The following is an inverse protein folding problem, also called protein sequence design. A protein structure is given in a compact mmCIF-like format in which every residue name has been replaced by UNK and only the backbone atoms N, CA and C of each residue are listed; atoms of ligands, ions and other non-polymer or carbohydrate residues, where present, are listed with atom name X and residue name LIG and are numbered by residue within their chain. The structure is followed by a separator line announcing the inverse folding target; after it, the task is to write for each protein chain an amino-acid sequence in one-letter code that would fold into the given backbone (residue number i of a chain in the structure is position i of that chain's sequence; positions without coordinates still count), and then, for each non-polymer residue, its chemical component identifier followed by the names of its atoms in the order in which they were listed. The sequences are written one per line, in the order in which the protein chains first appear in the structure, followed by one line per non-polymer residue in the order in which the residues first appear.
data_IF_913400061890
#
_entry.id   IF_913400061890
#
_cell.length_a   1.000
_cell.length_b   1.000
_cell.length_c   1.000
_cell.angle_alpha   90.00
_cell.angle_beta   90.00
_cell.angle_gamma   90.00
#
_symmetry.space_group_name_H-M   'P 1'
#
loop_
_entity.id
_entity.type
_entity.pdbx_description
1 polymer ?
#
# COMPACT_ATOMS: atom_id res chain seq x y z
N UNK A 1 -16.62 14.92 -21.37
CA UNK A 1 -15.90 16.02 -20.63
C UNK A 1 -17.02 16.59 -20.88
N UNK A 2 -17.55 17.37 -19.07
CA UNK A 2 -18.80 17.99 -19.10
C UNK A 2 -18.28 19.41 -19.48
N UNK A 3 -18.87 20.46 -19.87
CA UNK A 3 -18.48 22.31 -19.67
C UNK A 3 -19.20 22.65 -18.89
N UNK A 4 -18.48 22.83 -18.04
CA UNK A 4 -18.91 24.22 -17.19
C UNK A 4 -18.43 25.44 -17.90
N UNK A 5 -20.09 25.80 -18.22
CA UNK A 5 -20.17 27.17 -18.45
C UNK A 5 -19.58 28.37 -17.45
N UNK A 6 -18.86 29.56 -18.16
CA UNK A 6 -17.82 30.52 -17.41
C UNK A 6 -18.65 31.15 -16.23
N UNK A 7 -20.20 31.19 -16.53
CA UNK A 7 -20.88 31.99 -15.66
C UNK A 7 -20.84 31.33 -14.53
N UNK A 8 -21.18 30.23 -14.08
CA UNK A 8 -20.98 29.28 -12.93
C UNK A 8 -19.46 29.57 -11.93
N UNK A 9 -18.55 30.04 -12.75
CA UNK A 9 -17.40 30.22 -11.83
C UNK A 9 -17.45 32.04 -11.08
N UNK A 10 -18.80 32.60 -11.55
CA UNK A 10 -18.63 33.78 -10.89
C UNK A 10 -18.21 33.96 -9.52
N UNK A 11 -17.67 35.67 -9.03
CA UNK A 11 -17.85 35.68 -7.97
C UNK A 11 -19.29 36.02 -6.86
N UNK A 12 -19.81 35.42 -5.85
CA UNK A 12 -21.17 35.63 -5.03
C UNK A 12 -21.92 36.67 -5.54
N UNK A 13 -20.94 37.72 -5.06
CA UNK A 13 -21.99 38.99 -5.11
C UNK A 13 -22.47 39.81 -7.37
N UNK A 14 -21.76 38.83 -8.15
CA UNK A 14 -21.85 39.26 -9.01
C UNK A 14 -23.22 37.96 -9.59
N UNK A 15 -23.21 36.85 -8.70
CA UNK A 15 -23.89 35.75 -9.02
C UNK A 15 -25.32 36.27 -8.41
N UNK A 16 -25.35 36.66 -7.35
CA UNK A 16 -26.68 36.99 -6.33
C UNK A 16 -27.56 37.91 -7.17
N UNK A 17 -26.49 38.94 -7.87
CA UNK A 17 -26.83 39.93 -8.78
C UNK A 17 -27.47 39.68 -10.13
N UNK A 18 -27.10 38.06 -10.34
CA UNK A 18 -27.64 37.80 -11.77
C UNK A 18 -26.19 38.34 -13.19
N UNK A 19 -25.07 39.42 -12.48
CA UNK A 19 -25.17 39.67 -13.86
C UNK A 19 -23.26 39.27 -14.05
N UNK A 20 -23.12 39.22 -15.32
CA UNK A 20 -21.59 38.88 -15.72
C UNK A 20 -20.39 39.13 -14.85
N UNK A 21 -19.54 37.62 -14.34
CA UNK A 21 -18.26 38.36 -13.64
C UNK A 21 -17.29 38.19 -14.82
N UNK A 22 -16.41 38.83 -14.93
CA UNK A 22 -14.87 38.52 -15.15
C UNK A 22 -14.01 38.03 -15.00
N UNK A 23 -13.72 37.75 -13.81
CA UNK A 23 -13.06 36.56 -12.72
C UNK A 23 -11.73 37.22 -12.75
N UNK A 24 -11.20 38.60 -13.06
CA UNK A 24 -10.04 39.27 -12.75
C UNK A 24 -9.54 39.04 -11.24
N UNK A 25 -8.20 39.08 -11.61
CA UNK A 25 -7.69 38.96 -9.89
C UNK A 25 -6.77 40.71 -9.64
N UNK A 26 -6.98 40.97 -8.04
CA UNK A 26 -7.41 40.43 -7.05
C UNK A 26 -8.46 40.30 -6.65
N UNK A 27 -10.01 41.10 -7.56
CA UNK A 27 -11.39 41.27 -7.03
C UNK A 27 -11.81 41.62 -8.70
N UNK A 28 -12.86 41.52 -9.16
CA UNK A 28 -13.75 41.61 -10.29
C UNK A 28 -14.09 42.86 -10.20
N UNK A 29 -13.99 43.25 -11.52
CA UNK A 29 -14.55 44.60 -11.98
C UNK A 29 -15.79 45.30 -11.51
N UNK A 30 -16.75 44.20 -11.34
CA UNK A 30 -18.11 44.58 -11.42
C UNK A 30 -18.53 44.64 -9.50
N UNK A 31 -17.21 43.88 -9.04
CA UNK A 31 -17.43 44.26 -7.62
C UNK A 31 -16.15 45.54 -7.38
N UNK A 32 -15.58 45.89 -8.00
CA UNK A 32 -14.95 47.42 -7.82
C UNK A 32 -15.31 48.12 -8.09
N UNK A 33 -16.63 48.20 -9.08
CA UNK A 33 -17.26 49.50 -9.81
C UNK A 33 -18.33 49.36 -8.77
N UNK A 34 -18.71 48.61 -7.91
CA UNK A 34 -19.75 48.54 -6.87
C UNK A 34 -19.55 48.87 -5.27
N UNK A 35 -17.98 48.89 -5.27
CA UNK A 35 -17.59 49.18 -3.97
C UNK A 35 -17.82 48.33 -2.97
N UNK A 36 -17.68 46.60 -3.71
CA UNK A 36 -18.24 45.94 -2.91
C UNK A 36 -16.74 45.16 -2.70
N UNK A 37 -17.03 44.26 -1.50
CA UNK A 37 -15.59 43.15 -1.30
C UNK A 37 -15.56 42.22 -1.85
N UNK A 38 -14.68 41.73 -2.85
CA UNK A 38 -14.79 40.55 -4.00
C UNK A 38 -14.90 39.10 -3.33
N UNK A 39 -15.75 38.28 -2.74
CA UNK A 39 -15.67 37.13 -2.06
C UNK A 39 -14.83 36.04 -2.62
N UNK A 40 -14.07 36.72 -3.67
CA UNK A 40 -13.55 34.81 -4.48
C UNK A 40 -14.39 34.50 -5.51
N UNK A 41 -13.83 33.64 -6.38
CA UNK A 41 -14.34 32.52 -7.13
C UNK A 41 -14.60 31.06 -6.81
N UNK A 42 -15.43 30.58 -7.18
CA UNK A 42 -15.64 28.89 -7.13
C UNK A 42 -14.49 28.42 -7.77
N UNK A 43 -14.28 27.11 -7.32
CA UNK A 43 -13.58 26.15 -7.74
C UNK A 43 -13.96 25.46 -8.62
N UNK A 44 -13.87 24.43 -9.02
CA UNK A 44 -14.56 23.01 -10.24
C UNK A 44 -15.06 22.59 -9.13
N UNK A 45 -14.22 22.21 -7.89
CA UNK A 45 -14.98 21.26 -6.71
C UNK A 45 -16.30 22.25 -6.12
N UNK A 46 -16.11 23.20 -6.09
CA UNK A 46 -17.38 23.67 -5.31
C UNK A 46 -19.07 23.29 -6.41
N UNK A 47 -18.88 23.16 -7.60
CA UNK A 47 -20.04 22.61 -8.43
C UNK A 47 -20.21 21.41 -8.32
N UNK A 48 -19.33 20.79 -8.10
CA UNK A 48 -19.86 18.82 -7.97
C UNK A 48 -20.74 18.78 -6.71
N UNK A 49 -20.75 19.36 -5.58
CA UNK A 49 -21.55 19.08 -4.46
C UNK A 49 -22.31 20.01 -4.58
N UNK A 50 -23.68 20.08 -5.51
CA UNK A 50 -25.14 21.04 -5.25
C UNK A 50 -25.91 20.41 -4.38
N UNK A 51 -26.47 20.57 -2.54
CA UNK A 51 -27.26 19.92 -1.81
C UNK A 51 -28.70 20.78 -2.73
N UNK A 52 -29.18 19.73 -3.52
CA UNK A 52 -30.57 20.47 -3.91
C UNK A 52 -32.07 19.39 -2.99
N UNK A 53 -31.88 19.36 -1.68
CA UNK A 53 -32.73 19.05 -0.96
C UNK A 53 -33.91 19.95 -0.60
N UNK A 54 -33.56 21.31 -0.45
CA UNK A 54 -34.76 22.42 -0.24
C UNK A 54 -35.30 22.69 -1.48
N UNK A 55 -34.53 22.53 -2.97
CA UNK A 55 -35.58 22.35 -4.04
C UNK A 55 -35.85 21.53 -4.46
N UNK A 56 -35.66 20.24 -4.15
CA UNK A 56 -36.77 19.18 -4.60
C UNK A 56 -38.05 18.90 -3.17
N UNK A 57 -37.58 19.66 -1.87
CA UNK A 57 -38.90 19.50 -0.98
C UNK A 57 -39.76 20.67 -1.83
N UNK A 58 -39.32 22.01 -2.16
CA UNK A 58 -40.54 23.18 -2.46
C UNK A 58 -41.02 22.85 -3.84
N UNK A 59 -39.75 21.94 -4.72
CA UNK A 59 -40.99 21.51 -5.87
C UNK A 59 -41.99 20.51 -5.64
N UNK A 60 -42.41 20.07 -4.59
CA UNK A 60 -42.70 18.91 -4.24
C UNK A 60 -43.95 19.20 -3.24
N UNK A 61 -44.12 20.53 -2.99
CA UNK A 61 -44.95 21.52 -2.01
C UNK A 61 -46.09 22.11 -3.04
N UNK A 62 -45.67 21.62 -4.22
CA UNK A 62 -46.07 23.15 -5.28
C UNK A 62 -47.30 22.74 -6.09
N UNK A 63 -47.84 21.28 -6.22
CA UNK A 63 -48.58 21.10 -7.13
C UNK A 63 -49.90 20.60 -6.60
N UNK A 64 -50.94 20.89 -6.14
CA UNK A 64 -52.46 20.47 -5.75
C UNK A 64 -52.43 19.44 -6.91
N UNK A 65 -52.59 18.38 -6.68
CA UNK A 65 -53.23 17.09 -7.84
C UNK A 65 -53.90 16.59 -6.35
N UNK A 66 -55.08 16.75 -6.98
CA UNK A 66 -56.60 16.09 -6.15
C UNK A 66 -56.46 14.50 -7.19
N UNK A 67 -55.82 13.73 -6.58
CA UNK A 67 -56.53 12.10 -7.38
C UNK A 67 -56.66 11.52 -5.60
N UNK A 68 -58.15 11.34 -5.79
CA UNK A 68 -58.60 10.42 -4.97
C UNK A 68 -58.30 9.05 -5.56
N UNK A 69 -57.78 8.30 -4.72
CA UNK A 69 -56.72 6.69 -4.92
C UNK A 69 -56.50 6.39 -3.70
N UNK A 70 -57.04 5.22 -3.72
CA UNK A 70 -56.89 4.59 -2.30
C UNK A 70 -55.89 4.23 -1.41
N UNK A 71 -55.36 4.23 -0.35
CA UNK A 71 -54.69 4.69 0.51
C UNK A 71 -53.60 2.78 0.18
N UNK A 72 -52.63 3.18 -0.38
CA UNK A 72 -50.93 2.50 -0.22
C UNK A 72 -50.18 2.93 0.01
N UNK A 73 -49.49 3.55 1.71
CA UNK A 73 -48.37 3.89 2.01
C UNK A 73 -47.28 3.01 2.30
N UNK A 74 -46.79 3.28 0.75
CA UNK A 74 -45.16 2.30 0.59
C UNK A 74 -44.61 3.48 1.05
N UNK A 75 -44.57 3.65 2.82
CA UNK A 75 -43.39 4.43 3.20
C UNK A 75 -42.23 3.65 2.30
N UNK A 76 -41.66 4.40 1.75
CA UNK A 76 -40.31 3.88 0.78
C UNK A 76 -39.22 5.14 2.49
N UNK A 77 -39.32 4.12 2.94
CA UNK A 77 -38.10 4.91 4.28
C UNK A 77 -36.65 4.72 3.68
N UNK A 78 -36.16 5.85 3.38
CA UNK A 78 -35.33 5.94 3.15
C UNK A 78 -33.83 5.49 4.19
N UNK A 79 -33.48 4.25 3.81
CA UNK A 79 -32.40 4.30 4.91
C UNK A 79 -31.29 4.87 4.51
N UNK A 80 -31.04 6.14 5.40
CA UNK A 80 -29.80 6.42 5.63
C UNK A 80 -29.16 6.02 6.74
N UNK A 81 -27.61 5.30 6.12
CA UNK A 81 -27.20 4.27 7.38
C UNK A 81 -26.81 5.01 8.26
N UNK A 82 -27.20 4.18 9.35
CA UNK A 82 -27.68 5.09 10.95
C UNK A 82 -25.78 6.02 11.38
N UNK A 83 -24.74 5.59 10.43
CA UNK A 83 -23.43 5.85 10.43
C UNK A 83 -22.98 7.00 9.29
N UNK A 84 -22.02 7.98 9.59
CA UNK A 84 -21.77 8.51 8.33
C UNK A 84 -20.94 7.56 7.88
N UNK A 85 -20.87 8.07 6.06
CA UNK A 85 -20.10 7.25 5.64
C UNK A 85 -18.54 7.23 5.89
N UNK A 86 -17.87 8.29 6.56
CA UNK A 86 -16.43 8.76 6.63
C UNK A 86 -16.13 7.64 8.12
N UNK A 87 -17.67 7.24 9.12
CA UNK A 87 -17.64 6.48 10.56
C UNK A 87 -17.20 4.97 9.18
N UNK A 88 -17.87 4.76 8.99
CA UNK A 88 -18.17 3.45 7.95
C UNK A 88 -16.58 2.95 7.15
N UNK A 89 -16.08 4.25 6.65
CA UNK A 89 -14.62 4.18 5.71
C UNK A 89 -13.17 4.30 7.17
N UNK A 90 -13.53 4.61 8.26
CA UNK A 90 -12.54 4.34 9.21
C UNK A 90 -12.48 3.18 9.84
N UNK A 91 -13.74 2.43 10.04
CA UNK A 91 -14.30 1.32 10.54
C UNK A 91 -13.90 0.13 9.68
N UNK A 92 -13.69 0.52 8.07
CA UNK A 92 -12.98 -0.67 6.98
C UNK A 92 -11.44 -0.69 7.26
N UNK A 93 -11.23 0.45 7.29
CA UNK A 93 -9.50 0.99 7.80
C UNK A 93 -9.13 -0.21 8.49
N UNK A 94 -9.94 0.46 10.09
CA UNK A 94 -9.37 -0.43 11.24
C UNK A 94 -9.40 -2.06 11.10
N UNK A 95 -10.51 -2.69 10.22
CA UNK A 95 -10.49 -4.05 10.51
C UNK A 95 -9.55 -4.31 9.07
N UNK A 96 -9.38 -3.84 8.00
CA UNK A 96 -8.60 -4.19 6.59
C UNK A 96 -7.37 -3.54 6.63
N UNK A 97 -7.03 -2.55 6.76
CA UNK A 97 -5.81 -2.06 6.51
C UNK A 97 -4.73 -1.60 8.06
N UNK A 98 -5.27 -2.03 8.88
CA UNK A 98 -4.26 -1.96 10.13
C UNK A 98 -2.99 -2.87 10.22
N UNK A 99 -2.18 -2.38 9.74
CA UNK A 99 -1.24 -2.98 9.61
C UNK A 99 -0.41 -3.28 10.95
N UNK A 100 -0.83 -3.06 12.28
CA UNK A 100 -0.89 -2.82 13.67
C UNK A 100 -1.24 -4.50 14.19
N UNK A 101 -2.47 -4.55 13.63
CA UNK A 101 -3.37 -5.61 14.58
C UNK A 101 -3.87 -5.93 15.75
N UNK A 102 -3.14 -4.77 17.14
CA UNK A 102 -4.04 -4.54 17.62
C UNK A 102 -5.40 -3.38 17.94
N UNK A 103 -5.52 -3.23 19.18
CA UNK A 103 -6.59 -2.31 19.54
C UNK A 103 -6.12 -0.98 19.13
N UNK A 104 -6.39 -0.56 18.34
CA UNK A 104 -5.94 0.70 18.10
C UNK A 104 -6.40 2.23 18.72
N UNK A 105 -5.12 2.84 19.21
CA UNK A 105 -4.85 3.76 20.37
C UNK A 105 -6.67 5.07 19.54
N UNK A 106 -6.87 5.03 18.29
CA UNK A 106 -7.89 5.61 17.46
C UNK A 106 -9.21 5.38 18.82
N UNK A 107 -9.54 4.66 19.15
CA UNK A 107 -10.37 4.50 20.25
C UNK A 107 -10.84 5.55 21.16
N UNK A 108 -9.80 5.87 22.01
CA UNK A 108 -9.79 6.51 23.01
C UNK A 108 -9.17 7.72 23.05
N UNK A 109 -9.84 8.84 23.10
CA UNK A 109 -9.87 10.21 22.81
C UNK A 109 -9.46 11.07 21.81
N UNK A 110 -9.30 12.03 21.65
CA UNK A 110 -9.15 13.15 20.50
C UNK A 110 -8.30 12.52 19.39
N UNK A 111 -8.91 12.26 18.41
CA UNK A 111 -8.39 11.21 16.96
C UNK A 111 -7.61 12.76 16.16
N UNK A 112 -6.37 12.43 16.15
CA UNK A 112 -5.74 13.33 15.12
C UNK A 112 -6.08 13.53 14.00
N UNK A 113 -6.23 14.91 13.96
CA UNK A 113 -6.96 15.30 12.15
C UNK A 113 -5.80 14.42 11.09
N UNK A 114 -4.59 14.72 11.23
CA UNK A 114 -3.95 14.01 10.14
C UNK A 114 -3.95 12.57 10.10
N UNK A 115 -3.96 12.12 11.13
CA UNK A 115 -4.19 10.18 11.11
C UNK A 115 -5.58 10.28 10.19
N UNK A 116 -6.65 10.88 11.14
CA UNK A 116 -8.11 10.04 10.98
C UNK A 116 -8.21 10.44 9.41
N UNK A 117 -7.39 11.56 8.93
CA UNK A 117 -8.04 12.01 7.50
C UNK A 117 -7.45 11.49 6.65
N UNK A 118 -6.20 10.80 6.34
CA UNK A 118 -5.34 10.26 5.69
C UNK A 118 -6.36 8.63 5.75
N UNK A 119 -6.50 8.03 7.26
CA UNK A 119 -7.14 6.87 7.47
C UNK A 119 -8.91 6.80 6.62
N UNK A 120 -9.27 7.59 6.98
CA UNK A 120 -10.64 7.44 6.05
C UNK A 120 -10.28 7.60 4.72
N UNK A 121 -9.30 8.08 4.04
CA UNK A 121 -9.17 8.66 2.56
C UNK A 121 -8.75 6.93 1.98
N UNK A 122 -7.84 6.25 2.24
CA UNK A 122 -7.79 4.97 2.21
C UNK A 122 -9.21 3.92 2.43
N UNK A 123 -10.19 4.07 3.84
CA UNK A 123 -11.25 3.37 3.72
C UNK A 123 -11.71 3.96 2.60
N UNK A 124 -12.89 4.71 2.19
CA UNK A 124 -13.19 5.60 1.13
C UNK A 124 -12.78 5.01 0.22
N UNK A 125 -11.66 4.71 -0.29
CA UNK A 125 -10.94 4.15 -1.69
C UNK A 125 -11.32 2.57 -1.70
N UNK A 126 -11.12 2.08 -0.81
CA UNK A 126 -11.22 0.77 -0.92
C UNK A 126 -12.32 0.28 -0.84
N UNK A 127 -13.19 0.75 0.00
CA UNK A 127 -14.92 0.51 -0.24
C UNK A 127 -15.43 0.94 -1.59
N UNK A 128 -14.71 2.06 -2.22
CA UNK A 128 -14.75 2.61 -3.62
C UNK A 128 -14.31 1.53 -4.63
N UNK A 129 -13.35 1.38 -4.70
CA UNK A 129 -12.77 0.27 -5.28
C UNK A 129 -14.09 -1.03 -5.29
N UNK A 130 -13.99 -1.68 -4.08
CA UNK A 130 -14.68 -2.74 -4.38
C UNK A 130 -16.39 -2.41 -4.70
N UNK A 131 -16.70 -1.46 -4.12
CA UNK A 131 -18.08 -1.35 -4.92
C UNK A 131 -17.77 -0.95 -6.82
N UNK A 132 -17.37 -0.24 -6.76
CA UNK A 132 -16.66 0.52 -8.22
C UNK A 132 -17.73 1.68 -7.98
N UNK A 133 -17.62 2.18 -7.22
CA UNK A 133 -18.37 3.58 -7.08
C UNK A 133 -16.97 4.79 -7.47
N UNK A 134 -17.63 5.43 -8.14
CA UNK A 134 -16.58 7.10 -8.96
C UNK A 134 -17.17 7.89 -7.95
N UNK A 135 -18.36 8.02 -7.43
CA UNK A 135 -18.53 8.55 -6.20
C UNK A 135 -17.69 8.73 -5.11
N UNK A 136 -17.62 7.20 -4.38
CA UNK A 136 -17.22 7.46 -3.19
C UNK A 136 -15.87 7.73 -3.61
N UNK A 137 -15.19 7.35 -4.63
CA UNK A 137 -13.69 7.68 -4.94
C UNK A 137 -13.15 9.13 -5.54
N UNK A 138 -14.74 9.78 -5.44
CA UNK A 138 -14.21 11.54 -5.46
C UNK A 138 -14.12 11.79 -3.79
N UNK A 139 -14.91 11.12 -3.18
CA UNK A 139 -14.88 11.63 -2.11
C UNK A 139 -14.07 11.11 -1.07
N UNK A 140 -13.15 9.76 -1.61
CA UNK A 140 -11.90 9.49 -1.02
C UNK A 140 -10.79 10.64 -1.51
N UNK A 141 -10.61 10.74 -3.06
CA UNK A 141 -9.54 11.94 -3.53
C UNK A 141 -9.49 13.13 -2.46
N UNK A 142 -10.77 13.26 -1.91
CA UNK A 142 -11.27 14.88 -1.87
C UNK A 142 -10.54 14.79 -0.10
N UNK A 143 -10.15 13.53 0.34
CA UNK A 143 -9.73 13.23 1.82
C UNK A 143 -8.36 13.15 1.86
N UNK A 144 -7.97 12.49 0.92
CA UNK A 144 -6.24 12.33 0.30
C UNK A 144 -5.86 13.80 0.10
N UNK A 145 -6.50 14.40 -0.54
CA UNK A 145 -5.94 16.21 -0.68
C UNK A 145 -5.60 16.50 0.03
N UNK A 146 -6.81 16.65 1.41
CA UNK A 146 -6.52 17.17 2.55
C UNK A 146 -5.96 16.30 3.58
N UNK A 147 -5.81 15.46 3.78
CA UNK A 147 -4.23 14.57 4.48
C UNK A 147 -3.18 15.18 3.86
N UNK A 148 -2.85 15.16 2.58
CA UNK A 148 -1.59 15.84 2.26
C UNK A 148 -1.35 17.29 2.10
N UNK A 149 -2.47 18.11 2.58
CA UNK A 149 -2.32 19.63 3.15
C UNK A 149 -1.69 18.89 4.68
N UNK A 150 -2.67 18.53 5.29
CA UNK A 150 -1.93 18.65 7.25
C UNK A 150 -0.70 17.87 7.07
N UNK A 151 -0.25 16.60 6.13
CA UNK A 151 1.01 16.43 6.57
C UNK A 151 2.28 17.16 5.68
N UNK A 152 1.63 18.24 5.08
CA UNK A 152 2.63 19.29 4.51
C UNK A 152 2.94 19.64 5.33
N UNK A 153 1.86 20.43 5.91
CA UNK A 153 2.11 21.13 7.16
C UNK A 153 2.56 21.11 8.04
N UNK A 154 2.39 19.63 8.82
CA UNK A 154 2.99 18.73 9.67
C UNK A 154 4.41 18.75 9.61
N UNK A 155 4.97 18.56 8.48
CA UNK A 155 6.47 18.46 8.30
C UNK A 155 7.29 20.35 8.44
N UNK A 156 6.65 20.76 7.57
CA UNK A 156 6.69 22.69 7.53
C UNK A 156 6.95 23.56 8.72
N UNK A 157 5.62 23.07 9.48
CA UNK A 157 5.37 24.11 10.61
C UNK A 157 6.29 24.16 11.51
N UNK A 158 5.66 25.56 12.49
CA UNK A 158 6.92 25.19 13.70
C UNK A 158 6.58 24.62 14.79
N UNK A 159 5.18 24.05 14.71
CA UNK A 159 4.10 23.06 15.49
C UNK A 159 4.94 21.43 15.21
N UNK A 160 5.64 20.68 16.40
CA UNK A 160 6.34 19.54 16.23
C UNK A 160 5.15 18.51 16.35
N UNK A 161 4.48 18.20 15.15
CA UNK A 161 3.80 17.00 15.27
C UNK A 161 4.62 16.08 15.40
N UNK A 162 3.85 14.79 16.30
CA UNK A 162 4.77 13.79 16.27
C UNK A 162 5.26 12.79 15.35
N UNK A 163 6.62 12.26 15.23
CA UNK A 163 7.03 11.68 13.96
C UNK A 163 6.34 10.16 14.02
N UNK A 164 5.48 9.86 14.93
CA UNK A 164 4.93 8.52 14.39
C UNK A 164 3.78 8.96 13.55
N UNK A 165 2.58 10.00 13.82
CA UNK A 165 1.61 10.94 13.30
C UNK A 165 1.89 11.09 12.06
N UNK A 166 2.91 11.53 11.44
CA UNK A 166 3.27 12.10 10.24
C UNK A 166 3.42 11.18 9.09
N UNK A 167 4.94 9.85 10.17
CA UNK A 167 5.20 8.49 9.31
C UNK A 167 3.67 7.41 9.07
N UNK A 168 2.40 7.78 10.18
CA UNK A 168 1.78 6.99 9.85
C UNK A 168 0.41 7.65 9.11
N UNK A 169 0.25 8.79 8.63
CA UNK A 169 0.04 9.07 7.55
C UNK A 169 0.72 9.24 5.92
N UNK A 170 1.91 9.42 5.81
CA UNK A 170 2.43 9.63 4.94
C UNK A 170 2.13 8.13 4.59
N UNK A 171 2.75 6.53 4.85
CA UNK A 171 2.04 5.32 5.03
C UNK A 171 0.54 5.25 4.20
N UNK A 172 -0.16 5.55 4.93
CA UNK A 172 -1.77 5.92 4.46
C UNK A 172 -1.70 6.43 3.20
N UNK A 173 -1.15 7.66 2.76
CA UNK A 173 -0.91 8.11 1.57
C UNK A 173 -0.70 7.12 0.53
N UNK A 174 0.50 6.48 0.92
CA UNK A 174 0.73 5.56 -0.17
C UNK A 174 0.00 4.28 -0.48
N UNK A 175 -0.49 3.99 0.73
CA UNK A 175 -1.84 2.81 0.46
C UNK A 175 -2.83 3.89 -0.56
N UNK A 176 -3.35 4.25 -0.65
CA UNK A 176 -4.63 5.41 -1.26
C UNK A 176 -3.62 5.20 -2.55
N UNK A 177 -2.80 5.76 -2.83
CA UNK A 177 -2.13 5.39 -4.12
C UNK A 177 -2.27 4.39 -5.03
N UNK A 178 -1.49 3.03 -4.15
CA UNK A 178 -1.56 1.83 -4.37
C UNK A 178 -2.99 1.40 -5.16
N UNK A 179 -4.10 1.66 -4.18
CA UNK A 179 -5.30 1.74 -4.78
C UNK A 179 -5.89 2.23 -5.58
N UNK A 180 -5.61 3.43 -6.01
CA UNK A 180 -5.68 4.00 -6.85
C UNK A 180 -4.52 3.98 -8.09
N UNK A 181 -5.17 3.82 -8.95
CA UNK A 181 -4.34 3.30 -10.23
C UNK A 181 -5.14 4.41 -11.63
N UNK A 182 -4.08 5.54 -12.05
CA UNK A 182 -4.47 6.04 -12.78
C UNK A 182 -3.72 5.68 -13.80
N UNK A 183 -3.63 5.52 -15.05
CA UNK A 183 -3.28 4.87 -16.08
C UNK A 183 -1.83 6.04 -16.83
N UNK A 184 -1.68 7.12 -16.03
CA UNK A 184 -0.48 7.89 -16.07
C UNK A 184 0.99 7.71 -15.38
N UNK A 185 1.93 7.11 -16.25
CA UNK A 185 3.05 6.85 -16.56
C UNK A 185 3.95 6.67 -15.79
N UNK A 186 3.58 6.85 -14.31
CA UNK A 186 4.36 6.88 -13.09
C UNK A 186 4.09 5.43 -11.75
N UNK A 187 4.47 4.25 -12.98
CA UNK A 187 3.77 2.92 -11.70
C UNK A 187 4.54 3.05 -10.13
N UNK A 188 5.44 4.36 -10.13
CA UNK A 188 6.17 3.80 -8.65
C UNK A 188 6.07 5.46 -7.28
N UNK A 189 5.08 6.20 -7.94
CA UNK A 189 4.66 7.40 -6.83
C UNK A 189 4.32 6.76 -5.68
N UNK A 190 3.85 6.06 -5.25
CA UNK A 190 3.74 5.69 -3.80
C UNK A 190 5.24 5.31 -2.91
N UNK A 191 6.21 5.27 -4.00
CA UNK A 191 7.49 5.22 -3.03
C UNK A 191 7.70 6.12 -2.38
N UNK A 192 7.15 7.36 -3.30
CA UNK A 192 7.64 8.54 -2.51
C UNK A 192 7.45 8.87 -0.99
N UNK A 193 6.20 8.50 -0.73
CA UNK A 193 5.68 8.57 0.59
C UNK A 193 6.19 7.80 1.54
N UNK A 194 6.33 6.20 0.78
CA UNK A 194 6.99 5.18 2.00
C UNK A 194 8.57 5.60 2.23
N UNK A 195 9.23 5.99 0.92
CA UNK A 195 10.69 6.93 1.83
C UNK A 195 10.65 8.08 2.40
N UNK A 196 9.77 8.68 1.99
CA UNK A 196 9.53 10.42 3.45
C UNK A 196 8.77 9.79 4.72
N UNK A 197 8.13 8.16 4.88
CA UNK A 197 7.74 8.28 6.00
C UNK A 197 9.11 7.78 6.67
N UNK A 198 10.01 6.72 5.63
CA UNK A 198 11.17 6.15 6.12
C UNK A 198 12.26 7.55 7.25
N UNK A 199 12.43 8.66 6.16
CA UNK A 199 12.88 9.47 6.66
C UNK A 199 12.59 10.12 8.00
N UNK A 200 11.23 10.48 7.68
CA UNK A 200 10.70 10.78 9.18
C UNK A 200 10.80 9.99 10.62
N UNK A 201 11.23 9.14 10.51
CA UNK A 201 11.09 8.04 11.18
C UNK A 201 12.52 7.74 11.80
N UNK A 202 13.42 8.08 11.12
CA UNK A 202 14.71 7.53 11.28
C UNK A 202 15.11 9.00 11.82
N UNK A 203 14.73 10.27 11.99
CA UNK A 203 14.85 11.51 12.66
C UNK A 203 14.15 11.46 14.13
N UNK A 204 13.21 10.77 14.26
CA UNK A 204 12.64 10.77 15.50
C UNK A 204 12.85 9.82 16.69
N UNK A 205 13.47 8.47 16.09
CA UNK A 205 14.48 7.49 16.80
C UNK A 205 13.36 6.31 16.68
N UNK A 206 13.36 4.92 17.44
CA UNK A 206 12.54 4.33 17.58
C UNK A 206 12.36 3.84 19.43
N UNK A 207 12.96 4.62 19.80
CA UNK A 207 13.00 5.38 21.59
C UNK A 207 11.32 4.95 22.48
N UNK A 208 11.27 3.69 23.16
CA UNK A 208 10.10 3.68 23.70
C UNK A 208 8.97 3.32 22.94
N UNK A 209 9.27 2.77 21.71
CA UNK A 209 8.26 0.96 21.26
C UNK A 209 8.22 0.54 21.69
N UNK A 210 6.60 0.16 21.87
CA UNK A 210 6.11 -1.67 21.76
C UNK A 210 6.45 -2.05 20.81
N UNK A 211 6.05 -3.31 21.23
CA UNK A 211 6.41 -4.85 19.87
C UNK A 211 5.45 -4.44 18.63
N UNK A 212 3.95 -3.67 18.92
CA UNK A 212 3.44 -4.41 18.18
C UNK A 212 3.65 -2.89 16.81
N UNK A 213 4.35 -1.57 17.34
CA UNK A 213 4.74 -0.69 16.72
C UNK A 213 5.74 -0.90 16.21
N UNK A 214 7.26 -1.56 16.85
CA UNK A 214 7.79 -2.30 16.24
C UNK A 214 7.83 -2.94 15.09
N UNK A 215 7.04 -3.95 15.10
CA UNK A 215 6.55 -4.90 14.32
C UNK A 215 5.91 -4.07 12.94
N UNK A 216 5.28 -3.24 13.11
CA UNK A 216 5.05 -1.91 12.14
C UNK A 216 6.18 -1.31 11.42
N UNK A 217 7.12 -1.08 11.70
CA UNK A 217 7.99 -0.08 11.37
C UNK A 217 8.56 -1.33 10.69
N UNK A 218 9.32 -2.50 11.16
CA UNK A 218 9.97 -3.20 10.42
C UNK A 218 8.60 -3.91 8.86
N UNK A 219 7.74 -4.01 9.26
CA UNK A 219 7.13 -3.91 8.04
C UNK A 219 7.58 -3.41 6.99
N UNK A 220 7.22 -2.00 7.46
CA UNK A 220 7.85 -0.92 5.92
C UNK A 220 9.47 -0.87 5.69
N UNK A 221 9.99 -0.99 6.39
CA UNK A 221 11.07 -0.96 6.71
C UNK A 221 11.90 -2.74 5.15
N UNK A 222 11.26 -3.71 5.65
CA UNK A 222 11.17 -4.67 4.62
C UNK A 222 10.56 -4.09 3.05
N UNK A 223 9.10 -3.48 2.98
CA UNK A 223 8.50 -2.85 1.88
C UNK A 223 9.72 -2.14 1.05
N UNK A 224 10.16 -1.11 1.84
CA UNK A 224 11.54 -0.16 1.34
C UNK A 224 12.84 -1.21 0.64
N UNK A 225 13.00 -2.34 0.90
CA UNK A 225 14.36 -3.04 0.60
C UNK A 225 13.95 -3.61 -0.27
N UNK A 226 12.87 -4.13 -0.34
CA UNK A 226 11.93 -5.05 -1.73
C UNK A 226 11.62 -3.68 -2.47
N UNK A 227 10.97 -2.56 -2.23
CA UNK A 227 11.15 -1.28 -3.53
C UNK A 227 12.69 -1.26 -4.11
N UNK A 228 13.79 -1.12 -3.42
CA UNK A 228 14.85 -1.48 -3.25
C UNK A 228 15.14 -2.19 -5.00
N UNK A 229 15.29 -3.30 -5.00
CA UNK A 229 15.16 -4.39 -5.48
C UNK A 229 14.23 -4.13 -6.91
N UNK A 230 12.95 -3.25 -6.89
CA UNK A 230 12.13 -3.31 -8.02
C UNK A 230 12.77 -2.09 -8.56
N UNK A 231 13.56 -0.91 -7.86
CA UNK A 231 13.73 0.41 -8.32
C UNK A 231 15.54 0.36 -9.04
N UNK A 232 15.92 -1.17 -8.19
CA UNK A 232 17.51 -1.51 -8.36
C UNK A 232 17.98 -0.37 -8.10
N UNK A 233 18.43 0.61 -6.52
CA UNK A 233 18.88 1.02 -5.84
C UNK A 233 19.15 0.73 -4.61
N UNK A 234 20.47 1.13 -4.31
CA UNK A 234 20.38 1.30 -2.55
C UNK A 234 19.61 1.39 -1.42
N UNK A 235 19.44 0.32 -0.15
CA UNK A 235 18.56 0.57 0.63
C UNK A 235 19.57 1.68 1.56
N UNK A 236 18.71 2.91 2.11
CA UNK A 236 19.42 3.25 2.73
C UNK A 236 19.59 3.25 3.86
N UNK A 237 21.42 4.10 4.27
CA UNK A 237 21.79 3.25 5.32
C UNK A 237 21.28 3.47 6.74
N UNK A 238 20.56 5.13 6.81
CA UNK A 238 19.71 5.10 7.98
C UNK A 238 18.90 3.99 8.38
N UNK A 239 18.09 3.37 7.28
CA UNK A 239 16.97 2.21 7.50
C UNK A 239 17.75 0.90 7.99
N UNK A 240 19.24 0.98 8.10
CA UNK A 240 19.88 -0.48 8.15
C UNK A 240 20.30 -0.10 9.89
N UNK A 241 20.82 1.26 9.73
CA UNK A 241 21.01 2.05 11.30
C UNK A 241 19.51 1.49 11.81
N UNK A 242 18.34 2.37 11.88
CA UNK A 242 17.68 2.19 12.48
C UNK A 242 16.97 0.91 13.02
N UNK A 243 16.79 -0.33 12.00
CA UNK A 243 16.45 -1.92 12.70
C UNK A 243 17.38 -2.28 13.17
N UNK A 244 18.73 -1.83 13.37
CA UNK A 244 19.81 -2.60 14.14
C UNK A 244 19.83 -1.73 15.37
N UNK A 245 19.27 -0.29 15.64
CA UNK A 245 19.15 0.16 16.88
C UNK A 245 18.23 -0.55 17.67
N UNK A 246 17.26 -1.20 17.15
CA UNK A 246 16.13 -2.47 17.56
C UNK A 246 16.54 -3.50 18.47
N UNK A 247 17.88 -4.16 17.35
CA UNK A 247 18.57 -5.51 17.83
C UNK A 247 19.09 -5.49 18.95
N UNK A 248 19.31 -4.09 19.66
CA UNK A 248 20.19 -3.68 21.40
C UNK A 248 18.94 -4.49 22.09
N UNK A 249 17.77 -4.06 21.54
CA UNK A 249 16.66 -4.18 22.87
C UNK A 249 15.42 -5.56 22.78
N UNK A 250 15.53 -6.18 21.36
CA UNK A 250 15.42 -7.13 21.16
C UNK A 250 15.70 -8.51 20.45
N UNK A 251 16.54 -9.32 19.96
CA UNK A 251 16.72 -10.42 18.90
C UNK A 251 15.50 -10.56 18.53
N UNK A 252 15.01 -10.37 17.96
CA UNK A 252 13.83 -10.99 17.32
C UNK A 252 14.02 -10.98 15.50
N UNK A 253 13.81 -12.49 15.03
CA UNK A 253 14.46 -12.72 13.84
C UNK A 253 14.20 -11.65 12.43
N UNK A 254 13.12 -11.18 12.57
CA UNK A 254 13.34 -10.24 11.68
C UNK A 254 14.13 -8.70 12.04
N UNK A 255 14.60 -8.89 12.71
CA UNK A 255 15.91 -7.86 13.08
C UNK A 255 17.15 -8.12 12.18
N UNK A 256 17.21 -9.27 12.91
CA UNK A 256 18.75 -10.31 12.33
C UNK A 256 18.84 -10.45 10.83
N UNK A 257 17.33 -10.82 10.54
CA UNK A 257 16.86 -11.32 8.60
C UNK A 257 17.37 -9.81 8.05
N UNK A 258 16.87 -8.46 8.36
CA UNK A 258 16.74 -7.11 7.88
C UNK A 258 17.87 -6.89 6.61
N UNK A 259 19.16 -6.78 7.58
CA UNK A 259 20.82 -6.35 7.29
C UNK A 259 21.18 -7.40 6.48
N UNK A 260 20.81 -8.91 6.17
CA UNK A 260 21.24 -10.01 5.51
C UNK A 260 20.44 -9.41 3.86
N UNK A 261 18.51 -9.38 4.12
CA UNK A 261 18.47 -8.44 2.77
C UNK A 261 19.07 -6.94 2.16
N UNK A 262 19.28 -6.18 2.90
CA UNK A 262 20.09 -5.00 2.61
C UNK A 262 21.42 -5.28 1.86
N UNK A 263 22.20 -6.22 2.67
CA UNK A 263 23.34 -6.57 2.30
C UNK A 263 23.16 -7.33 0.24
N UNK A 264 22.33 -8.11 0.59
CA UNK A 264 22.15 -8.76 -0.80
C UNK A 264 21.68 -7.69 -2.01
N UNK A 265 20.87 -6.64 -1.93
CA UNK A 265 20.20 -5.67 -2.21
C UNK A 265 21.47 -4.74 -2.94
N UNK A 266 22.74 -4.59 -1.99
CA UNK A 266 23.32 -3.60 -2.44
C UNK A 266 24.38 -4.34 -3.68
N UNK A 267 24.69 -5.84 -2.89
CA UNK A 267 25.15 -6.51 -4.19
C UNK A 267 25.01 -6.70 -5.47
N UNK A 268 23.30 -6.43 -5.55
CA UNK A 268 22.21 -6.76 -6.50
C UNK A 268 23.11 -5.65 -7.44
N UNK A 269 22.44 -4.64 -7.11
CA UNK A 269 23.24 -3.47 -7.51
C UNK A 269 24.49 -3.20 -8.07
N UNK A 270 25.43 -3.46 -7.29
CA UNK A 270 26.83 -3.64 -8.32
C UNK A 270 26.97 -4.68 -9.24
N UNK A 271 26.45 -5.78 -9.16
CA UNK A 271 25.80 -7.00 -10.26
C UNK A 271 26.27 -5.96 -11.49
N UNK A 272 25.22 -4.96 -11.52
CA UNK A 272 25.43 -3.94 -13.38
C UNK A 272 26.97 -3.27 -13.55
N UNK A 273 27.37 -3.04 -12.58
CA UNK A 273 28.36 -2.10 -12.10
C UNK A 273 29.70 -2.72 -13.06
N UNK A 274 30.28 -4.16 -13.07
CA UNK A 274 31.29 -4.53 -12.28
C UNK A 274 32.03 -5.28 -13.56
N UNK A 275 33.25 -4.51 -13.58
CA UNK A 275 34.44 -5.21 -14.24
C UNK A 275 34.92 -6.56 -13.59
N UNK A 276 36.07 -7.56 -14.30
CA UNK A 276 36.47 -8.84 -13.70
C UNK A 276 36.92 -8.88 -12.58
N UNK A 277 37.56 -8.00 -11.81
CA UNK A 277 38.06 -8.30 -10.26
C UNK A 277 36.86 -8.01 -9.49
N UNK A 278 36.17 -7.22 -9.47
CA UNK A 278 34.79 -6.99 -8.48
C UNK A 278 33.75 -8.07 -8.62
N UNK A 279 33.54 -9.43 -9.45
CA UNK A 279 32.91 -10.60 -9.32
C UNK A 279 33.15 -11.23 -8.59
N UNK A 280 34.57 -11.40 -8.16
CA UNK A 280 34.59 -12.60 -7.58
C UNK A 280 34.41 -12.06 -6.02
N UNK A 281 34.51 -10.91 -5.57
CA UNK A 281 34.51 -10.37 -4.01
C UNK A 281 32.78 -10.30 -4.30
N UNK A 282 31.82 -10.13 -5.56
CA UNK A 282 30.41 -10.07 -5.22
C UNK A 282 30.12 -11.41 -4.82
N UNK A 283 30.67 -12.54 -5.41
CA UNK A 283 30.51 -14.19 -5.10
C UNK A 283 30.52 -14.56 -3.88
N UNK A 284 32.12 -14.23 -3.48
CA UNK A 284 32.03 -14.55 -1.75
C UNK A 284 31.29 -13.55 -1.51
N UNK A 285 30.81 -12.55 -1.46
CA UNK A 285 30.09 -12.01 -0.35
C UNK A 285 28.88 -12.24 -0.39
N UNK A 286 28.43 -13.01 -1.49
CA UNK A 286 26.95 -13.45 -1.48
C UNK A 286 26.59 -14.81 -1.01
N UNK A 287 27.84 -15.68 -0.86
CA UNK A 287 28.11 -17.32 -0.47
C UNK A 287 28.06 -16.66 1.15
N UNK A 288 28.97 -16.32 1.66
CA UNK A 288 29.04 -15.75 3.09
C UNK A 288 27.35 -15.07 3.08
N UNK A 289 26.80 -14.54 2.23
CA UNK A 289 25.22 -14.11 3.05
C UNK A 289 24.27 -15.52 2.87
N UNK A 290 24.41 -16.10 1.95
CA UNK A 290 23.70 -17.82 2.08
C UNK A 290 24.22 -18.70 3.10
N UNK A 291 25.56 -18.45 3.62
CA UNK A 291 25.67 -19.08 4.89
C UNK A 291 24.88 -18.31 5.93
N UNK A 292 24.71 -17.44 6.21
CA UNK A 292 24.14 -16.61 7.32
C UNK A 292 22.65 -16.94 7.14
N UNK A 293 22.01 -16.87 5.55
CA UNK A 293 20.44 -17.63 5.87
C UNK A 293 20.40 -18.82 6.62
N UNK A 294 21.51 -19.75 6.18
CA UNK A 294 21.44 -20.96 6.88
C UNK A 294 21.05 -20.71 8.02
N UNK A 295 22.47 -20.07 8.77
CA UNK A 295 22.47 -20.12 10.16
C UNK A 295 21.08 -19.57 10.90
N UNK A 296 20.77 -18.45 10.21
CA UNK A 296 19.63 -17.65 10.70
C UNK A 296 18.11 -18.66 10.74
N UNK A 297 18.02 -19.48 10.11
CA UNK A 297 17.38 -20.51 9.65
C UNK A 297 17.75 -21.67 11.05
N UNK A 298 18.50 -22.25 11.34
CA UNK A 298 18.53 -23.12 12.28
C UNK A 298 18.47 -22.69 13.80
N UNK A 299 18.64 -21.26 14.04
CA UNK A 299 18.27 -20.39 15.32
C UNK A 299 16.86 -20.27 15.00
N UNK A 300 16.00 -20.12 14.31
CA UNK A 300 14.38 -19.70 14.55
C UNK A 300 13.66 -20.47 15.39
N UNK A 301 13.35 -19.21 16.50
CA UNK A 301 12.86 -20.70 17.82
C UNK A 301 11.17 -20.49 17.09
N UNK A 302 10.66 -21.80 18.54
CA UNK A 302 9.57 -22.48 18.00
C UNK A 302 8.06 -21.80 17.41
N UNK A 303 7.82 -20.29 17.94
CA UNK A 303 6.63 -19.73 17.31
C UNK A 303 6.68 -19.58 15.67
N UNK A 304 8.12 -19.42 15.26
CA UNK A 304 8.62 -18.85 13.71
C UNK A 304 8.58 -19.96 12.65
N UNK A 305 7.54 -21.39 12.91
CA UNK A 305 7.36 -21.99 12.05
C UNK A 305 6.98 -21.72 10.41
N UNK A 306 7.55 -22.46 9.38
CA UNK A 306 7.17 -21.72 8.10
C UNK A 306 5.74 -22.25 7.86
N UNK A 307 4.76 -21.71 7.00
CA UNK A 307 3.82 -21.55 7.04
C UNK A 307 3.36 -22.82 5.86
N UNK A 308 4.29 -22.98 5.08
CA UNK A 308 4.19 -24.28 4.42
C UNK A 308 4.52 -25.87 4.27
N UNK A 309 5.29 -25.53 5.92
CA UNK A 309 5.28 -27.18 6.30
C UNK A 309 4.79 -27.41 7.47
N UNK A 310 3.38 -26.54 7.77
CA UNK A 310 2.45 -26.72 8.81
C UNK A 310 1.22 -26.51 8.84
N UNK A 311 0.20 -27.40 9.02
CA UNK A 311 -1.06 -28.03 8.22
C UNK A 311 -2.12 -27.30 9.67
N UNK A 312 -1.23 -26.67 10.57
CA UNK A 312 -2.09 -26.35 12.19
C UNK A 312 -1.77 -25.15 12.87
N UNK A 313 -0.94 -24.15 12.69
CA UNK A 313 -0.31 -22.94 13.20
C UNK A 313 -1.36 -22.28 12.98
N UNK A 314 -2.93 -22.06 13.15
CA UNK A 314 -3.88 -21.31 12.90
C UNK A 314 -4.82 -20.62 13.87
N UNK A 315 -4.23 -20.32 14.94
CA UNK A 315 -4.89 -19.33 15.59
C UNK A 315 -3.95 -17.96 16.25
N UNK A 316 -2.69 -18.33 15.52
CA UNK A 316 -1.55 -16.69 16.04
C UNK A 316 -2.18 -15.54 15.49
N UNK A 317 -2.15 -14.16 16.19
CA UNK A 317 -2.34 -13.23 15.99
C UNK A 317 -1.24 -12.97 14.61
N UNK A 318 -0.17 -13.04 14.94
CA UNK A 318 0.84 -12.90 14.49
C UNK A 318 1.42 -14.08 13.15
N UNK A 319 0.63 -14.71 12.38
CA UNK A 319 0.49 -15.51 11.49
C UNK A 319 0.76 -14.59 10.25
N UNK A 320 0.09 -13.41 9.73
CA UNK A 320 0.51 -13.30 9.04
C UNK A 320 2.07 -12.37 8.62
N UNK A 321 1.87 -11.88 9.29
CA UNK A 321 3.47 -11.62 9.43
C UNK A 321 4.79 -12.04 9.58
N UNK A 322 4.32 -13.54 10.35
CA UNK A 322 5.76 -14.80 10.44
C UNK A 322 5.59 -15.42 8.50
N UNK A 323 4.22 -15.30 7.64
CA UNK A 323 4.36 -15.81 6.81
C UNK A 323 4.85 -14.65 5.61
N UNK A 324 4.98 -13.74 5.96
CA UNK A 324 5.62 -12.39 5.06
C UNK A 324 7.18 -12.84 5.52
N UNK A 325 7.80 -12.63 6.57
CA UNK A 325 9.12 -13.01 6.58
C UNK A 325 9.22 -14.17 6.34
N UNK A 326 9.32 -15.01 6.12
CA UNK A 326 9.02 -16.32 5.52
C UNK A 326 9.37 -16.18 3.96
N UNK A 327 8.33 -15.13 3.09
CA UNK A 327 8.76 -14.78 2.13
C UNK A 327 9.65 -14.08 1.66
N UNK A 328 9.64 -13.30 2.56
CA UNK A 328 11.41 -12.54 2.72
C UNK A 328 12.64 -13.09 2.65
N UNK A 329 12.78 -13.97 3.73
CA UNK A 329 13.92 -15.19 3.33
C UNK A 329 14.32 -16.25 2.31
N UNK A 330 12.53 -16.73 1.46
CA UNK A 330 12.85 -17.14 0.29
C UNK A 330 13.63 -16.01 -0.74
N UNK A 331 13.15 -14.75 -1.30
CA UNK A 331 13.25 -13.45 -1.71
C UNK A 331 14.80 -13.03 -1.78
N UNK A 332 15.56 -13.61 -0.14
CA UNK A 332 16.52 -13.24 -0.28
C UNK A 332 17.36 -14.39 -0.72
N UNK A 333 17.25 -15.50 -0.76
CA UNK A 333 17.51 -16.84 -1.43
C UNK A 333 17.68 -16.69 -2.82
N UNK A 334 16.53 -16.35 -3.21
CA UNK A 334 15.96 -16.12 -4.94
C UNK A 334 17.28 -14.87 -5.25
N UNK A 335 17.25 -13.92 -4.51
CA UNK A 335 18.79 -12.74 -4.79
C UNK A 335 19.77 -13.27 -4.75
N UNK A 336 20.67 -13.47 -3.52
CA UNK A 336 21.62 -14.09 -3.52
C UNK A 336 21.86 -15.11 -4.78
N UNK A 337 21.25 -16.30 -4.95
CA UNK A 337 21.45 -16.96 -6.67
C UNK A 337 21.48 -15.90 -7.55
N UNK A 338 20.93 -15.55 -8.03
CA UNK A 338 20.59 -14.15 -9.04
C UNK A 338 22.25 -13.24 -8.86
N UNK A 339 22.68 -12.85 -8.07
CA UNK A 339 23.85 -12.48 -7.56
C UNK A 339 25.10 -13.25 -8.07
N UNK A 340 24.71 -14.09 -7.53
CA UNK A 340 25.93 -15.54 -8.00
C UNK A 340 26.29 -15.31 -9.33
N UNK A 341 24.77 -16.15 -9.72
CA UNK A 341 24.66 -16.06 -11.59
C UNK A 341 25.19 -15.30 -12.28
N UNK A 342 24.96 -13.98 -12.21
CA UNK A 342 25.47 -12.51 -12.91
C UNK A 342 26.67 -12.24 -12.60
N UNK A 343 27.73 -12.86 -11.43
CA UNK A 343 28.75 -12.74 -11.38
C UNK A 343 29.88 -14.09 -12.05
N UNK A 344 28.96 -15.05 -12.18
CA UNK A 344 29.70 -16.15 -13.24
C UNK A 344 29.87 -15.54 -14.14
N UNK A 345 31.08 -15.43 -14.74
CA UNK A 345 31.19 -14.85 -16.30
C UNK A 345 30.79 -15.84 -17.76
N UNK A 346 30.40 -17.42 -16.98
CA UNK A 346 30.33 -17.77 -18.72
C UNK A 346 29.36 -18.75 -18.16
N UNK A 347 28.34 -19.24 -19.40
CA UNK A 347 27.78 -20.92 -18.99
C UNK A 347 28.08 -22.00 -18.31
N UNK A 348 29.76 -22.18 -18.79
CA UNK A 348 30.75 -22.96 -18.52
C UNK A 348 31.24 -23.35 -17.14
N UNK A 349 31.03 -22.33 -16.30
CA UNK A 349 31.28 -22.67 -15.20
C UNK A 349 30.36 -22.82 -13.86
N UNK A 350 29.07 -22.88 -14.78
CA UNK A 350 27.80 -23.59 -13.76
C UNK A 350 27.68 -24.58 -13.30
N UNK A 351 28.70 -25.18 -13.20
CA UNK A 351 29.48 -26.70 -13.20
C UNK A 351 29.87 -26.94 -11.81
N UNK A 352 29.05 -27.23 -10.59
CA UNK A 352 29.41 -27.79 -9.25
C UNK A 352 28.53 -26.57 -8.15
N UNK A 353 27.21 -26.75 -8.11
CA UNK A 353 26.92 -26.04 -7.13
C UNK A 353 25.49 -26.78 -7.05
N UNK A 354 25.33 -27.99 -7.25
CA UNK A 354 23.96 -28.61 -6.80
C UNK A 354 24.66 -29.95 -5.62
N UNK A 355 25.01 -29.82 -4.11
CA UNK A 355 24.90 -30.95 -3.13
C UNK A 355 24.04 -31.78 -3.46
N UNK A 356 24.30 -32.76 -4.62
CA UNK A 356 23.34 -34.18 -4.52
C UNK A 356 22.61 -33.86 -6.22
N UNK A 357 23.51 -34.84 -7.21
CA UNK A 357 23.22 -35.43 -8.11
C UNK A 357 22.33 -34.94 -8.99
N UNK A 358 22.31 -34.52 -10.25
CA UNK A 358 21.78 -34.58 -11.40
C UNK A 358 22.67 -33.84 -12.64
N UNK A 359 22.95 -34.79 -13.60
CA UNK A 359 23.52 -34.39 -15.08
C UNK A 359 22.84 -32.96 -15.56
N UNK A 360 23.54 -32.15 -16.29
CA UNK A 360 23.20 -31.27 -16.92
C UNK A 360 23.17 -31.85 -18.66
N UNK A 361 21.81 -31.46 -18.38
CA UNK A 361 21.19 -31.54 -20.16
C UNK A 361 19.87 -30.73 -19.87
N UNK A 362 20.15 -29.23 -20.07
CA UNK A 362 19.00 -28.44 -20.72
C UNK A 362 19.39 -27.20 -20.39
N UNK A 363 19.83 -26.05 -21.27
CA UNK A 363 19.67 -24.78 -21.21
C UNK A 363 18.15 -24.52 -21.46
N UNK A 364 17.18 -24.19 -20.53
CA UNK A 364 16.32 -23.30 -20.43
C UNK A 364 15.77 -23.28 -19.27
N UNK A 365 16.21 -23.85 -18.28
CA UNK A 365 15.34 -24.29 -16.79
C UNK A 365 15.92 -23.57 -15.61
N UNK A 366 15.30 -22.13 -15.12
CA UNK A 366 15.59 -21.50 -13.72
C UNK A 366 15.98 -22.74 -13.12
N UNK A 367 17.29 -22.67 -12.26
CA UNK A 367 17.84 -23.42 -11.29
C UNK A 367 16.77 -24.56 -10.36
N UNK A 368 16.67 -25.42 -10.38
CA UNK A 368 15.86 -26.21 -8.90
C UNK A 368 15.18 -25.37 -7.98
N UNK A 369 16.27 -24.66 -7.39
CA UNK A 369 16.62 -23.75 -6.39
C UNK A 369 15.55 -22.79 -6.21
N UNK A 370 15.59 -21.82 -7.55
CA UNK A 370 14.88 -21.15 -7.95
C UNK A 370 13.60 -21.24 -8.30
N UNK A 371 13.00 -22.49 -9.09
CA UNK A 371 11.73 -23.20 -9.32
C UNK A 371 11.16 -23.35 -7.68
N UNK A 372 12.04 -23.64 -6.67
CA UNK A 372 11.48 -24.68 -5.78
C UNK A 372 10.93 -23.14 -4.90
N UNK A 373 12.21 -22.31 -4.26
CA UNK A 373 11.85 -20.80 -3.60
C UNK A 373 10.97 -20.39 -4.16
N UNK A 374 10.18 -19.94 -5.69
CA UNK A 374 9.52 -18.94 -5.92
C UNK A 374 7.96 -20.07 -5.83
N UNK A 375 7.85 -21.52 -5.93
CA UNK A 375 7.05 -21.76 -5.39
C UNK A 375 6.42 -22.03 -4.27
N UNK A 376 7.10 -21.92 -3.18
CA UNK A 376 6.81 -21.69 -1.61
C UNK A 376 6.72 -20.87 -0.99
N UNK A 377 7.18 -19.20 -2.08
CA UNK A 377 6.50 -18.08 -1.40
C UNK A 377 4.71 -18.15 -2.08
N UNK A 378 4.96 -18.73 -2.95
CA UNK A 378 3.02 -18.84 -3.93
C UNK A 378 2.23 -19.75 -2.73
N UNK A 379 2.66 -20.55 -2.08
CA UNK A 379 1.99 -21.50 -1.07
C UNK A 379 2.03 -20.52 0.00
N UNK A 380 3.30 -20.15 0.58
CA UNK A 380 2.54 -18.93 1.46
C UNK A 380 2.02 -17.21 1.52
N UNK A 381 1.55 -17.08 0.33
CA UNK A 381 0.81 -16.36 0.40
C UNK A 381 -0.87 -16.20 0.88
N UNK A 382 -1.58 -16.95 0.55
CA UNK A 382 -2.68 -17.42 1.42
C UNK A 382 -2.86 -17.41 2.64
N UNK A 383 -1.33 -17.62 3.70
CA UNK A 383 -1.23 -17.61 4.99
C UNK A 383 -0.75 -15.74 5.26
N UNK A 384 0.34 -15.45 4.59
CA UNK A 384 0.45 -14.07 4.38
C UNK A 384 -1.11 -13.15 4.11
N UNK A 385 -2.04 -13.75 3.33
CA UNK A 385 -3.52 -12.82 3.06
C UNK A 385 -3.90 -12.95 4.26
N UNK A 386 -3.71 -14.09 5.16
CA UNK A 386 -4.97 -14.06 6.61
C UNK A 386 -5.88 -14.79 5.78
N UNK A 387 -5.64 -15.61 5.23
CA UNK A 387 -6.93 -16.31 4.09
C UNK A 387 -7.61 -17.81 4.61
N UNK A 388 -6.84 -18.67 5.37
CA UNK A 388 -7.09 -19.96 6.18
C UNK A 388 -8.08 -19.29 6.87
N UNK A 389 -8.99 -18.02 7.15
CA UNK A 389 -9.90 -17.41 8.19
C UNK A 389 -11.20 -16.90 7.48
N UNK A 390 -11.15 -16.74 5.87
CA UNK A 390 -12.47 -16.08 5.31
C UNK A 390 -13.15 -17.21 4.92
N UNK A 391 -13.63 -18.43 5.24
CA UNK A 391 -14.94 -19.92 5.08
C UNK A 391 -16.04 -19.18 5.07
N UNK A 392 -16.21 -17.95 5.37
CA UNK A 392 -17.75 -17.54 6.24
C UNK A 392 -18.13 -16.13 5.72
N UNK A 393 -17.08 -15.62 4.56
CA UNK A 393 -17.52 -14.40 4.09
C UNK A 393 -16.97 -14.10 2.72
N UNK A 394 -17.94 -13.50 1.72
CA UNK A 394 -17.93 -13.86 0.44
C UNK A 394 -17.36 -12.24 -0.10
N UNK A 395 -15.68 -12.93 -0.90
CA UNK A 395 -14.57 -11.84 -1.48
C UNK A 395 -13.91 -11.58 -0.64
N UNK A 396 -12.33 -12.07 -0.49
CA UNK A 396 -11.18 -11.29 -0.49
C UNK A 396 -11.56 -10.28 -0.07
N UNK A 397 -11.78 -9.41 0.51
CA UNK A 397 -11.76 -7.80 0.86
C UNK A 397 -10.29 -7.44 0.73
N UNK A 398 -10.01 -6.06 0.07
CA UNK A 398 -9.10 -5.19 -0.30
C UNK A 398 -8.21 -5.16 1.12
N UNK A 399 -6.72 -5.34 1.30
CA UNK A 399 -6.63 -5.23 3.21
C UNK A 399 -5.41 -4.58 2.51
N UNK A 400 -4.29 -4.33 3.41
CA UNK A 400 -2.93 -4.05 3.96
C UNK A 400 -1.69 -4.98 3.42
N UNK A 401 -2.19 -6.10 3.56
CA UNK A 401 -1.63 -7.39 3.02
C UNK A 401 -1.73 -7.64 1.38
N UNK A 402 -2.57 -6.97 0.88
CA UNK A 402 -2.10 -6.61 -1.02
C UNK A 402 -1.40 -6.16 -1.20
N UNK A 403 -0.87 -4.79 -0.58
CA UNK A 403 -0.22 -3.59 -0.79
C UNK A 403 0.89 -4.52 -0.54
N UNK A 404 1.63 -5.60 0.56
CA UNK A 404 2.77 -6.01 0.47
C UNK A 404 2.93 -6.99 -0.77
N UNK A 405 1.97 -7.93 -0.59
CA UNK A 405 1.99 -8.48 -2.19
C UNK A 405 2.06 -8.15 -3.56
N UNK A 406 1.82 -6.87 -3.84
CA UNK A 406 2.01 -6.00 -5.05
C UNK A 406 3.38 -5.76 -5.01
N UNK A 407 3.83 -5.19 -3.80
CA UNK A 407 5.45 -5.05 -3.91
C UNK A 407 6.45 -6.25 -3.94
N UNK A 408 5.76 -7.34 -3.48
CA UNK A 408 6.96 -8.77 -3.60
C UNK A 408 6.60 -9.14 -4.69
N UNK A 409 5.58 -9.55 -5.57
CA UNK A 409 5.34 -9.39 -6.50
C UNK A 409 6.35 -9.21 -8.02
N UNK A 410 6.28 -7.44 -7.75
CA UNK A 410 6.70 -7.05 -8.44
C UNK A 410 8.16 -7.39 -8.34
N UNK A 411 8.81 -7.28 -7.05
CA UNK A 411 10.15 -7.43 -7.00
C UNK A 411 10.30 -9.10 -7.99
N UNK A 412 9.30 -9.96 -7.30
CA UNK A 412 9.89 -11.07 -8.25
C UNK A 412 10.06 -10.92 -9.98
N UNK A 413 9.11 -10.42 -10.60
CA UNK A 413 8.92 -9.63 -12.04
C UNK A 413 10.41 -9.15 -12.43
N UNK A 414 11.14 -8.77 -11.33
CA UNK A 414 12.38 -8.36 -11.54
C UNK A 414 13.63 -9.14 -11.43
N UNK A 415 13.31 -10.21 -10.68
CA UNK A 415 13.79 -11.31 -10.43
C UNK A 415 13.85 -12.38 -11.05
N UNK A 416 13.06 -12.63 -11.94
CA UNK A 416 12.14 -13.71 -12.68
C UNK A 416 11.49 -13.46 -13.91
N UNK A 417 10.95 -14.23 -14.20
CA UNK A 417 10.26 -14.19 -15.86
C UNK A 417 8.75 -13.82 -15.24
N UNK A 418 8.75 -12.46 -16.05
CA UNK A 418 7.24 -11.85 -15.65
C UNK A 418 5.86 -12.42 -15.74
N UNK A 419 5.94 -13.57 -17.18
CA UNK A 419 4.60 -14.35 -17.60
C UNK A 419 4.78 -15.53 -16.62
N UNK A 420 5.46 -15.78 -16.00
CA UNK A 420 5.53 -17.11 -15.30
C UNK A 420 4.84 -16.56 -13.79
N UNK A 421 5.94 -14.67 -13.13
CA UNK A 421 5.30 -15.04 -12.12
C UNK A 421 3.65 -14.33 -11.67
N UNK A 422 3.26 -14.16 -13.16
CA UNK A 422 1.85 -13.87 -13.12
C UNK A 422 0.73 -15.09 -13.59
N UNK A 423 1.29 -15.93 -13.82
CA UNK A 423 0.27 -17.12 -14.00
C UNK A 423 0.40 -18.22 -13.23
N UNK A 424 1.47 -18.26 -12.19
CA UNK A 424 1.84 -19.18 -11.33
C UNK A 424 1.12 -18.62 -10.01
N UNK A 425 0.99 -17.54 -10.18
CA UNK A 425 0.20 -16.53 -8.89
C UNK A 425 -1.46 -16.78 -8.84
N UNK A 426 -1.58 -15.95 -10.42
CA UNK A 426 -3.18 -15.91 -10.41
C UNK A 426 -3.68 -17.65 -10.97
N UNK A 427 -2.91 -18.56 -11.22
CA UNK A 427 -3.42 -19.83 -11.25
C UNK A 427 -3.69 -20.53 -9.50
N UNK A 428 -2.82 -20.48 -8.86
CA UNK A 428 -3.03 -21.14 -7.54
C UNK A 428 -4.32 -20.03 -6.16
N UNK A 429 -4.05 -18.87 -7.22
CA UNK A 429 -5.65 -18.26 -6.30
C UNK A 429 -6.21 -18.54 -6.76
N UNK A 430 -6.26 -18.44 -7.61
CA UNK A 430 -8.14 -18.79 -8.68
C UNK A 430 -8.69 -19.97 -8.07
N UNK A 431 -7.45 -21.21 -7.84
CA UNK A 431 -7.77 -22.85 -7.55
C UNK A 431 -8.57 -22.54 -6.09
N UNK A 432 -7.47 -21.66 -5.08
CA UNK A 432 -8.20 -21.30 -3.59
C UNK A 432 -9.50 -20.51 -3.38
N UNK A 433 -9.94 -19.63 -4.42
CA UNK A 433 -10.91 -18.41 -4.41
C UNK A 433 -11.98 -18.12 -5.12
N UNK A 434 -12.14 -19.56 -6.11
CA UNK A 434 -12.52 -18.79 -7.27
C UNK A 434 -13.09 -18.09 -7.76
N UNK A 435 -14.46 -17.40 -7.88
CA UNK A 435 -14.65 -15.88 -8.97
C UNK A 435 -14.78 -14.84 -7.57
N UNK A 436 -14.39 -15.38 -6.32
CA UNK A 436 -14.64 -14.19 -5.16
C UNK A 436 -12.75 -13.29 -5.47
N UNK A 437 -11.99 -13.40 -6.16
CA UNK A 437 -10.70 -13.28 -6.53
C UNK A 437 -11.06 -11.89 -7.53
N UNK A 438 -12.00 -12.05 -8.24
CA UNK A 438 -11.95 -10.90 -8.99
C UNK A 438 -11.70 -9.30 -8.62
N UNK A 439 -11.84 -8.97 -7.68
CA UNK A 439 -11.11 -7.37 -7.29
C UNK A 439 -9.84 -7.29 -6.73
N UNK A 440 -9.48 -8.24 -5.77
CA UNK A 440 -8.28 -8.12 -5.62
C UNK A 440 -7.25 -8.55 -7.12
N UNK A 441 -7.50 -9.39 -7.92
CA UNK A 441 -6.86 -9.96 -8.95
C UNK A 441 -6.66 -8.50 -9.99
N UNK A 442 -8.17 -8.00 -10.08
CA UNK A 442 -8.04 -6.77 -11.02
C UNK A 442 -7.00 -5.76 -10.81
N UNK A 443 -7.00 -5.20 -8.89
CA UNK A 443 -5.96 -4.43 -8.10
C UNK A 443 -4.56 -5.10 -8.61
N UNK A 444 -4.40 -6.23 -8.34
CA UNK A 444 -2.84 -6.92 -8.30
C UNK A 444 -2.12 -7.04 -10.24
N UNK A 445 -3.04 -7.41 -10.30
CA UNK A 445 -3.17 -7.42 -11.96
C UNK A 445 -2.77 -5.83 -12.79
N UNK A 446 -4.00 -4.69 -12.24
CA UNK A 446 -3.36 -3.31 -13.05
C UNK A 446 -2.16 -2.93 -12.32
N UNK A 447 -1.08 -3.62 -10.88
CA UNK A 447 0.08 -3.56 -10.96
C UNK A 447 1.29 -4.34 -11.23
N UNK A 448 0.82 -5.79 -11.63
CA UNK A 448 2.19 -6.37 -12.47
C UNK A 448 2.09 -6.06 -13.99
N UNK A 449 1.17 -5.56 -14.92
CA UNK A 449 0.81 -5.28 -16.20
C UNK A 449 1.55 -4.23 -16.30
#
# INVERSE_FOLDING_TARGET
MVSVSRGKLGCENCRSRRIKCNQLRPRCSQCARAGLQCSGYRTVLDLVFQDQTARIAQKYHGTDITLHGKDRHHNITFFVPPMPMEEIALQHYLDQFNITQGPSPLRAQERPKIIVTSVISVGLAALAAAHRDPQLMQLARGKYATALRLLARAIHGPEQSPAAYMATSSFNLSMFEMIMYDNRSDSYQWLKHIYGMTAVLSSGGLAGMNRTQMTAVLQVCYTVAIACIISRQRVPSFLVDLVQSAEKANSEPPVELFPLLCSLVDLYVQTNQSQSQKRSHVTSKALEIVRSLQCWLARLPSPWTDPVNTVQSQREPDGCWIARVWIYYRLCRILAHIVIQSSLASPLQSISWALGDVSLAQSDSLSPVLCQMTSEIYDCIPSMLGSIYLRDKPSPYLSSNVFFLITILQALIKLTDKTSVVNNWSSRMCKLYGEDFGVMKELVMMRLC
#
